data_IF_695972884635
#
_entry.id   IF_695972884635
#
_cell.length_a   1.000
_cell.length_b   1.000
_cell.length_c   1.000
_cell.angle_alpha   90.00
_cell.angle_beta   90.00
_cell.angle_gamma   90.00
#
_symmetry.space_group_name_H-M   'P 1'
#
loop_
_entity.id
_entity.type
_entity.pdbx_description
1 polymer ?
#
# COMPACT_ATOMS: atom_id res chain seq x y z
N UNK A 1 29.93 -34.86 -16.79
CA UNK A 1 29.25 -35.10 -15.04
C UNK A 1 29.94 -33.53 -14.57
N UNK A 2 29.28 -32.74 -14.09
CA UNK A 2 27.39 -32.74 -14.28
C UNK A 2 27.50 -31.15 -13.84
N UNK A 3 26.29 -30.64 -15.08
CA UNK A 3 25.33 -29.39 -14.68
C UNK A 3 26.37 -27.84 -14.07
N UNK A 4 26.72 -27.39 -15.19
CA UNK A 4 26.48 -25.48 -14.90
C UNK A 4 25.07 -25.66 -14.77
N UNK A 5 24.63 -25.20 -13.32
CA UNK A 5 23.29 -25.04 -13.06
C UNK A 5 23.19 -23.64 -12.79
N UNK A 6 22.75 -22.56 -13.90
CA UNK A 6 21.70 -21.18 -14.25
C UNK A 6 20.95 -21.64 -13.44
N UNK A 7 20.65 -21.07 -12.21
CA UNK A 7 19.67 -20.52 -11.25
C UNK A 7 19.78 -18.81 -11.43
N UNK A 8 19.83 -18.59 -12.91
CA UNK A 8 18.30 -17.76 -12.75
C UNK A 8 17.85 -16.85 -11.53
N UNK A 9 18.44 -15.97 -11.39
CA UNK A 9 17.60 -14.81 -10.98
C UNK A 9 16.65 -14.85 -11.80
N UNK A 10 15.55 -15.43 -11.06
CA UNK A 10 13.77 -15.46 -11.42
C UNK A 10 13.65 -13.59 -11.26
N UNK A 11 13.60 -13.21 -12.52
CA UNK A 11 12.90 -12.17 -12.74
C UNK A 11 11.14 -12.19 -12.39
N UNK A 12 10.94 -12.17 -11.07
CA UNK A 12 9.68 -12.04 -10.66
C UNK A 12 9.53 -10.37 -10.64
N UNK A 13 9.87 -9.76 -11.76
CA UNK A 13 9.17 -8.01 -11.71
C UNK A 13 7.55 -8.19 -11.89
N UNK A 14 7.09 -8.03 -10.65
CA UNK A 14 5.59 -7.80 -10.57
C UNK A 14 5.27 -7.41 -9.45
N UNK A 15 5.21 -5.69 -9.05
CA UNK A 15 4.36 -5.52 -8.34
C UNK A 15 3.87 -5.17 -6.97
N UNK A 16 4.60 -5.43 -5.80
CA UNK A 16 4.02 -4.64 -4.58
C UNK A 16 3.95 -3.32 -4.72
N UNK A 17 3.05 -2.72 -4.83
CA UNK A 17 2.34 -1.64 -4.56
C UNK A 17 2.18 -1.45 -3.92
N UNK A 18 3.63 -0.37 -2.94
CA UNK A 18 3.90 0.00 -1.55
C UNK A 18 2.34 0.58 -0.93
N UNK A 19 2.21 0.20 0.27
CA UNK A 19 0.73 0.53 0.34
C UNK A 19 0.99 1.86 0.86
N UNK A 20 0.09 2.70 0.45
CA UNK A 20 0.05 4.37 0.73
C UNK A 20 -0.26 4.51 2.41
N UNK A 21 0.25 4.98 3.60
CA UNK A 21 -0.07 4.76 4.49
C UNK A 21 -0.48 6.63 4.94
N UNK A 22 -1.65 6.87 5.68
CA UNK A 22 -2.35 8.37 6.02
C UNK A 22 -2.46 8.38 7.22
N UNK A 23 -2.27 9.61 7.99
CA UNK A 23 -2.48 9.27 9.51
C UNK A 23 -3.05 10.77 9.83
N UNK A 24 -3.88 11.10 10.54
CA UNK A 24 -4.61 12.46 11.20
C UNK A 24 -4.46 12.27 12.96
N UNK A 25 -3.23 12.67 13.57
CA UNK A 25 -3.46 12.68 14.95
C UNK A 25 -3.67 13.85 15.36
N UNK A 26 -5.07 14.53 15.81
CA UNK A 26 -4.92 15.48 16.57
C UNK A 26 -5.34 15.04 18.58
N UNK A 27 -4.44 15.50 19.61
CA UNK A 27 -5.12 14.68 20.76
C UNK A 27 -5.67 15.93 21.65
N UNK A 28 -5.79 17.37 21.51
CA UNK A 28 -6.69 18.11 21.56
C UNK A 28 -8.19 17.67 21.18
N UNK A 29 -8.55 17.01 20.39
CA UNK A 29 -10.12 16.33 19.82
C UNK A 29 -10.09 15.05 19.71
N UNK A 30 -9.35 14.02 20.62
CA UNK A 30 -8.78 12.72 20.98
C UNK A 30 -9.06 12.15 19.49
N UNK A 31 -8.65 12.70 18.31
CA UNK A 31 -8.39 12.11 17.07
C UNK A 31 -7.40 11.19 16.57
N UNK A 32 -7.33 10.09 16.58
CA UNK A 32 -6.59 9.50 16.26
C UNK A 32 -7.32 8.43 14.88
N UNK A 33 -6.77 8.36 13.38
CA UNK A 33 -7.12 7.89 12.52
C UNK A 33 -6.16 7.34 11.77
N UNK A 34 -6.71 6.69 10.68
CA UNK A 34 -5.55 5.85 9.72
C UNK A 34 -6.02 5.99 8.18
N UNK A 35 -5.46 5.82 7.66
CA UNK A 35 -6.08 5.88 5.90
C UNK A 35 -4.93 5.07 5.30
N UNK A 36 -5.42 4.13 4.98
CA UNK A 36 -4.41 2.93 3.80
C UNK A 36 -4.72 3.11 2.40
N UNK A 37 -4.04 3.06 1.66
CA UNK A 37 -4.46 3.23 0.04
C UNK A 37 -3.37 2.22 -0.51
N UNK A 38 -3.71 0.74 -1.62
CA UNK A 38 -2.90 0.29 -2.08
C UNK A 38 -3.71 0.19 -3.45
N UNK A 39 -2.67 -0.04 -4.71
CA UNK A 39 -3.28 -0.28 -5.78
C UNK A 39 -2.33 -1.64 -6.39
N UNK A 40 -3.27 -2.80 -6.52
CA UNK A 40 -2.60 -3.81 -7.08
C UNK A 40 -3.31 -4.30 -8.42
N UNK A 41 -1.92 -4.76 -8.52
CA UNK A 41 -2.80 -5.36 -10.11
C UNK A 41 -4.31 -6.88 -10.32
N UNK A 42 -4.90 -6.55 -10.84
CA UNK A 42 -6.07 -7.51 -10.82
C UNK A 42 -5.88 -8.63 -12.53
N UNK A 43 -6.15 -9.87 -11.97
CA UNK A 43 -6.08 -11.26 -13.03
C UNK A 43 -6.21 -10.56 -14.52
N UNK A 44 -6.80 -9.78 -14.87
CA UNK A 44 -7.90 -9.45 -16.10
C UNK A 44 -6.81 -8.14 -16.80
N UNK A 45 -5.87 -7.81 -16.77
CA UNK A 45 -5.25 -6.27 -16.51
C UNK A 45 -6.05 -5.46 -16.45
N UNK A 46 -6.79 -5.38 -15.20
CA UNK A 46 -7.58 -4.20 -14.74
C UNK A 46 -6.27 -3.90 -13.32
N UNK A 47 -7.02 -2.87 -12.46
CA UNK A 47 -6.06 -2.62 -11.29
C UNK A 47 -7.41 -2.75 -9.90
N UNK A 48 -6.92 -3.07 -8.85
CA UNK A 48 -7.74 -2.78 -7.96
C UNK A 48 -7.00 -1.74 -6.64
N UNK A 49 -7.91 -0.66 -6.47
CA UNK A 49 -7.38 0.11 -5.21
C UNK A 49 -8.42 -0.43 -4.06
N UNK A 50 -7.58 -1.11 -2.92
CA UNK A 50 -8.02 -1.18 -1.51
C UNK A 50 -7.90 -0.38 -0.75
N UNK A 51 -9.01 -0.25 -0.12
CA UNK A 51 -8.82 0.75 0.79
C UNK A 51 -8.97 0.61 2.35
N UNK A 52 -8.06 0.97 3.56
CA UNK A 52 -8.23 0.27 4.78
C UNK A 52 -8.65 1.88 5.44
N UNK A 53 -9.52 1.71 6.32
CA UNK A 53 -9.45 3.23 7.48
C UNK A 53 -10.67 3.13 8.46
N UNK A 54 -9.86 3.51 10.23
CA UNK A 54 -10.32 3.48 10.86
C UNK A 54 -9.78 4.48 12.28
N UNK A 55 -10.14 4.02 13.28
CA UNK A 55 -9.40 4.55 14.48
C UNK A 55 -8.03 3.47 14.31
N UNK A 56 -6.69 4.76 14.76
CA UNK A 56 -5.13 3.61 15.27
C UNK A 56 -5.89 2.92 16.15
N UNK A 57 -5.21 1.73 16.14
CA UNK A 57 -5.47 0.56 17.31
C UNK A 57 -6.75 -0.31 17.16
N UNK A 58 -7.58 -0.24 15.57
CA UNK A 58 -8.69 -0.89 15.75
C UNK A 58 -8.61 -1.57 13.95
N UNK A 59 -9.30 -2.71 13.85
CA UNK A 59 -9.11 -3.23 12.48
C UNK A 59 -9.36 -1.89 11.36
N UNK A 60 -10.75 -1.08 11.44
CA UNK A 60 -11.31 0.04 10.66
C UNK A 60 -12.22 -0.83 9.97
N UNK A 61 -12.26 -0.38 8.24
CA UNK A 61 -12.87 -0.71 7.85
C UNK A 61 -12.32 -0.82 6.76
N UNK A 62 -12.43 -1.85 5.41
CA UNK A 62 -12.33 -1.99 4.48
C UNK A 62 -12.96 -1.99 3.08
N UNK A 63 -12.67 -1.21 2.25
CA UNK A 63 -12.90 -1.83 0.54
C UNK A 63 -11.96 -1.94 -0.61
N UNK A 64 -12.71 -2.41 -1.39
CA UNK A 64 -11.78 -2.56 -2.93
C UNK A 64 -12.57 -2.08 -3.82
N UNK A 65 -12.50 -0.68 -4.80
CA UNK A 65 -13.08 -0.11 -5.65
C UNK A 65 -11.93 -1.19 -6.87
N UNK A 66 -12.77 -1.74 -8.44
CA UNK A 66 -12.29 -2.37 -9.22
C UNK A 66 -12.15 -1.07 -10.13
N UNK A 67 -11.18 -1.55 -11.19
CA UNK A 67 -10.86 -0.41 -12.21
C UNK A 67 -10.78 -1.33 -13.88
N UNK A 68 -10.95 -0.52 -14.84
CA UNK A 68 -10.59 -1.31 -16.03
C UNK A 68 -8.80 -1.44 -16.52
N UNK A 69 -7.93 0.21 -15.76
CA UNK A 69 -7.05 0.29 -16.29
C UNK A 69 -6.21 0.46 -14.33
N UNK A 70 -4.85 0.36 -14.70
CA UNK A 70 -4.13 0.67 -13.53
C UNK A 70 -4.16 2.13 -13.66
N UNK A 71 -3.79 3.08 -14.87
CA UNK A 71 -3.88 4.71 -14.60
C UNK A 71 -5.84 4.62 -13.97
N UNK A 72 -6.34 4.38 -14.53
CA UNK A 72 -7.65 4.90 -13.29
C UNK A 72 -7.81 4.40 -12.14
N UNK A 73 -7.19 3.42 -11.45
CA UNK A 73 -6.71 3.11 -10.12
C UNK A 73 -5.79 4.00 -9.75
N UNK A 74 -4.98 4.56 -10.24
CA UNK A 74 -3.79 5.50 -9.94
C UNK A 74 -4.42 7.18 -9.82
N UNK A 75 -5.39 7.25 -11.22
CA UNK A 75 -5.88 8.59 -10.86
C UNK A 75 -6.53 8.81 -9.44
N UNK A 76 -7.52 7.96 -9.32
CA UNK A 76 -8.44 7.53 -7.86
C UNK A 76 -7.53 7.76 -6.96
N UNK A 77 -6.71 7.05 -6.36
CA UNK A 77 -5.21 7.05 -5.79
C UNK A 77 -5.25 8.66 -5.29
N UNK A 78 -4.59 9.34 -6.66
CA UNK A 78 -4.03 10.53 -6.33
C UNK A 78 -5.38 11.50 -5.73
N UNK A 79 -6.95 11.28 -6.58
CA UNK A 79 -7.81 12.11 -5.97
C UNK A 79 -7.86 11.67 -4.70
N UNK A 80 -7.94 10.47 -3.86
CA UNK A 80 -8.26 10.14 -2.44
C UNK A 80 -7.13 10.81 -1.74
N UNK A 81 -5.96 10.84 -1.82
CA UNK A 81 -5.01 11.36 -1.46
C UNK A 81 -4.81 12.76 -1.18
N UNK A 82 -4.98 13.63 -2.42
CA UNK A 82 -5.19 14.79 -2.18
C UNK A 82 -6.66 15.37 -1.34
N UNK A 83 -7.52 14.63 -1.24
CA UNK A 83 -8.92 14.89 -0.72
C UNK A 83 -8.43 14.98 0.63
N UNK A 84 -7.83 13.84 1.41
CA UNK A 84 -7.53 13.36 2.99
C UNK A 84 -6.41 14.53 3.15
N UNK A 85 -5.33 14.94 2.16
CA UNK A 85 -4.46 16.00 2.83
C UNK A 85 -5.36 17.09 3.34
N UNK A 86 -5.87 17.69 2.36
CA UNK A 86 -6.96 18.64 2.70
C UNK A 86 -7.76 18.29 3.92
N UNK A 87 -8.22 17.66 4.29
CA UNK A 87 -8.58 17.47 5.64
C UNK A 87 -7.97 16.83 7.05
N UNK A 88 -6.64 17.23 6.94
CA UNK A 88 -4.98 17.45 7.53
C UNK A 88 -4.59 15.63 8.05
N UNK A 89 -5.25 15.24 7.26
CA UNK A 89 -4.49 13.47 7.02
C UNK A 89 -2.83 14.27 6.50
N UNK A 90 -1.81 13.22 7.04
CA UNK A 90 -0.59 13.68 6.45
C UNK A 90 0.26 12.15 6.25
N UNK A 91 0.88 12.00 4.84
CA UNK A 91 1.16 10.68 4.51
C UNK A 91 2.37 10.46 5.61
N UNK A 92 3.13 9.25 5.88
CA UNK A 92 3.66 8.82 6.75
C UNK A 92 4.27 7.94 5.28
N UNK A 93 5.81 8.27 5.45
CA UNK A 93 6.13 7.80 4.63
C UNK A 93 6.80 6.00 5.62
N UNK A 94 6.18 5.08 4.81
CA UNK A 94 6.49 3.60 5.46
C UNK A 94 7.79 3.94 4.60
N UNK A 95 8.59 3.73 6.06
CA UNK A 95 10.01 3.06 6.48
C UNK A 95 9.81 1.40 6.29
N UNK A 96 9.96 1.17 4.76
CA UNK A 96 9.86 -0.20 4.80
C UNK A 96 11.13 -0.28 5.71
N UNK A 97 11.22 -0.35 7.39
CA UNK A 97 12.43 -1.30 7.52
C UNK A 97 12.15 -2.80 7.22
N UNK A 98 13.18 -2.46 6.42
CA UNK A 98 13.76 -4.01 6.22
C UNK A 98 14.90 -4.48 7.12
N UNK A 99 14.02 -5.17 8.68
CA UNK A 99 14.62 -5.69 9.68
C UNK A 99 14.96 -6.77 9.21
N UNK A 100 16.11 -7.27 8.45
CA UNK A 100 17.33 -7.91 8.94
C UNK A 100 16.78 -9.33 9.23
N UNK A 101 16.53 -10.55 8.68
CA UNK A 101 16.87 -11.85 9.15
C UNK A 101 18.15 -12.23 8.81
N UNK A 102 18.56 -11.85 10.43
CA UNK A 102 20.35 -12.70 10.33
C UNK A 102 19.93 -13.82 10.55
N UNK A 103 20.62 -15.36 10.02
CA UNK A 103 20.87 -16.40 10.69
C UNK A 103 21.56 -16.50 11.60
N UNK A 104 21.41 -17.23 12.60
CA UNK A 104 21.86 -17.48 13.29
C UNK A 104 22.54 -18.99 13.20
N UNK A 105 23.83 -18.93 13.03
CA UNK A 105 25.17 -20.11 13.38
C UNK A 105 24.63 -21.40 13.96
#
# INVERSE_FOLDING_TARGET
>A
MSLDGRIRTCDSAGMTSEPLLLTRRDPARNMARFYVLTVEPDLFDGAALTRNWGRIGTKGRFRIDLFGSRQEAERRLVALVRSKVKRGYRQRRSQVDSCQLEPTL
#
